data_IF_886679623522
#
_entry.id   IF_886679623522
#
_cell.length_a   1.000
_cell.length_b   1.000
_cell.length_c   1.000
_cell.angle_alpha   90.00
_cell.angle_beta   90.00
_cell.angle_gamma   90.00
#
_symmetry.space_group_name_H-M   'P 1'
#
loop_
_entity.id
_entity.type
_entity.pdbx_description
1 polymer ?
#
# COMPACT_ATOMS: atom_id res chain seq x y z
N UNK A 1 16.92 6.07 -2.96
CA UNK A 1 15.54 5.90 -3.31
C UNK A 1 15.09 4.67 -2.66
N UNK A 2 14.99 3.72 -3.53
CA UNK A 2 14.09 2.85 -2.78
C UNK A 2 14.87 2.12 -1.28
N UNK A 3 16.23 1.97 -0.82
CA UNK A 3 16.48 1.64 0.00
C UNK A 3 15.68 2.68 1.43
N UNK A 4 15.52 4.32 0.89
CA UNK A 4 15.04 5.45 1.86
C UNK A 4 13.53 5.55 2.01
N UNK A 5 13.08 4.28 0.93
CA UNK A 5 11.52 3.77 0.84
C UNK A 5 10.84 3.33 1.89
N UNK A 6 11.90 2.10 1.59
CA UNK A 6 12.11 0.88 2.64
C UNK A 6 12.25 1.50 4.02
N UNK A 7 13.27 2.39 4.09
CA UNK A 7 13.12 2.40 5.59
C UNK A 7 12.23 3.58 6.26
N UNK A 8 11.77 4.40 5.28
CA UNK A 8 10.72 5.07 5.56
C UNK A 8 9.14 4.48 5.95
N UNK A 9 8.74 3.28 5.38
CA UNK A 9 8.09 2.25 5.37
C UNK A 9 8.14 1.13 7.02
N UNK A 10 9.05 0.87 6.89
CA UNK A 10 9.66 0.57 8.43
C UNK A 10 9.58 1.04 9.46
N UNK A 11 9.39 2.58 9.61
CA UNK A 11 9.28 3.16 10.65
C UNK A 11 8.17 3.82 10.57
N UNK A 12 7.27 3.62 9.71
CA UNK A 12 6.12 4.24 9.58
C UNK A 12 5.29 2.69 10.35
N UNK A 13 5.73 1.70 9.73
CA UNK A 13 5.02 0.01 10.19
C UNK A 13 5.16 0.53 11.45
N UNK A 14 6.41 0.75 12.43
CA UNK A 14 6.53 0.49 13.84
C UNK A 14 5.96 1.21 14.39
N UNK A 15 5.88 2.50 13.95
CA UNK A 15 5.14 3.52 14.63
C UNK A 15 4.00 2.94 14.30
N UNK A 16 2.84 2.59 13.95
CA UNK A 16 1.78 1.90 13.76
C UNK A 16 1.60 0.93 14.52
N UNK A 17 2.18 0.23 14.79
CA UNK A 17 2.36 -1.56 15.56
C UNK A 17 2.48 -0.57 16.67
N UNK A 18 3.48 0.16 17.36
CA UNK A 18 3.18 0.52 18.91
C UNK A 18 1.86 0.92 19.40
N UNK A 19 1.91 2.22 18.19
CA UNK A 19 0.51 2.95 18.48
C UNK A 19 -0.76 2.38 18.78
N UNK A 20 -0.80 1.09 17.88
CA UNK A 20 -1.88 0.30 17.86
C UNK A 20 -3.25 -0.05 19.05
N UNK A 21 -2.17 -0.72 19.97
CA UNK A 21 -2.72 -0.96 21.36
C UNK A 21 -3.49 0.08 22.40
N UNK A 22 -2.67 1.62 21.69
CA UNK A 22 -3.55 2.99 22.52
C UNK A 22 -4.64 3.30 21.72
N UNK A 23 -4.48 3.00 20.10
CA UNK A 23 -5.74 3.42 19.31
C UNK A 23 -6.82 2.69 19.52
N UNK A 24 -6.56 1.12 19.90
CA UNK A 24 -8.08 0.01 19.89
C UNK A 24 -8.30 0.26 21.54
N UNK A 25 -7.40 0.77 22.25
CA UNK A 25 -8.13 0.94 23.79
C UNK A 25 -9.19 2.06 23.86
N UNK A 26 -8.15 3.52 23.19
CA UNK A 26 -8.81 4.42 23.25
C UNK A 26 -10.71 4.46 22.21
N UNK A 27 -10.42 3.77 21.08
CA UNK A 27 -11.91 3.76 20.77
C UNK A 27 -12.70 2.85 21.60
N UNK A 28 -12.36 1.64 22.08
CA UNK A 28 -13.34 0.68 23.18
C UNK A 28 -13.60 1.87 24.14
N UNK A 29 -12.78 2.76 24.72
CA UNK A 29 -13.36 3.63 25.81
C UNK A 29 -13.90 4.52 25.36
N UNK A 30 -13.95 4.98 23.86
CA UNK A 30 -14.85 5.86 23.19
C UNK A 30 -16.31 5.18 22.53
N UNK A 31 -16.21 3.85 22.03
CA UNK A 31 -17.01 3.12 22.20
C UNK A 31 -18.38 3.08 23.58
N UNK A 32 -17.53 2.48 24.18
CA UNK A 32 -18.47 2.48 25.80
C UNK A 32 -19.47 3.54 26.29
N UNK A 33 -19.16 4.92 25.96
CA UNK A 33 -19.98 5.61 25.74
C UNK A 33 -21.04 6.73 24.85
N UNK A 34 -20.74 6.03 23.70
CA UNK A 34 -20.83 6.23 21.96
C UNK A 34 -22.42 7.01 22.30
N UNK A 35 -22.60 8.01 21.97
CA UNK A 35 -23.51 8.52 21.58
C UNK A 35 -24.46 8.42 19.74
N UNK A 36 -25.59 8.54 19.51
CA UNK A 36 -25.88 8.80 17.76
C UNK A 36 -25.11 9.34 17.43
N UNK A 37 -24.93 10.67 17.64
CA UNK A 37 -24.18 11.79 17.07
C UNK A 37 -22.59 11.48 16.65
N UNK A 38 -21.83 10.63 17.82
CA UNK A 38 -20.66 10.47 17.87
C UNK A 38 -20.58 9.33 16.79
N UNK A 39 -21.68 8.47 16.68
CA UNK A 39 -21.52 6.99 15.29
C UNK A 39 -21.65 7.83 14.14
N UNK A 40 -22.50 8.93 14.20
CA UNK A 40 -23.32 9.70 12.96
C UNK A 40 -21.53 10.20 12.36
N UNK A 41 -20.59 11.14 13.40
CA UNK A 41 -19.83 11.42 12.95
C UNK A 41 -18.28 10.26 12.69
N UNK A 42 -18.51 9.13 13.05
CA UNK A 42 -17.35 8.30 12.75
C UNK A 42 -17.62 7.47 11.64
N UNK A 43 -19.20 8.00 11.18
CA UNK A 43 -19.97 7.06 9.97
C UNK A 43 -19.65 8.40 8.68
N UNK A 44 -19.26 9.47 8.91
CA UNK A 44 -18.83 10.56 7.71
C UNK A 44 -17.00 10.62 8.41
N UNK A 45 -16.56 10.00 9.04
CA UNK A 45 -15.03 10.08 8.97
C UNK A 45 -14.75 9.11 8.06
N UNK A 46 -14.91 7.76 8.68
CA UNK A 46 -15.20 6.24 7.69
C UNK A 46 -15.45 6.57 6.12
N UNK A 47 -16.24 7.47 6.01
CA UNK A 47 -16.92 7.44 4.42
C UNK A 47 -15.62 8.58 3.66
N UNK A 48 -15.64 9.62 4.68
CA UNK A 48 -13.75 10.14 4.13
C UNK A 48 -12.75 9.40 3.91
N UNK A 49 -12.38 8.56 4.96
CA UNK A 49 -11.36 8.06 4.78
C UNK A 49 -11.16 6.61 3.85
N UNK A 50 -12.51 6.17 3.34
CA UNK A 50 -12.34 5.22 1.95
C UNK A 50 -12.89 5.98 0.88
N UNK A 51 -12.94 7.35 0.83
CA UNK A 51 -12.36 8.01 -0.07
C UNK A 51 -11.13 7.97 -0.05
N UNK A 52 -10.50 8.74 0.19
CA UNK A 52 -8.70 8.54 0.58
C UNK A 52 -8.28 7.43 0.52
N UNK A 53 -8.20 6.05 0.77
CA UNK A 53 -7.87 4.99 0.70
C UNK A 53 -7.79 4.82 -1.02
N UNK A 54 -9.12 4.86 -1.52
CA UNK A 54 -9.18 4.76 -2.67
C UNK A 54 -8.23 5.57 -3.70
N UNK A 55 -8.29 6.70 -3.46
CA UNK A 55 -7.73 7.88 -4.29
C UNK A 55 -6.02 7.66 -3.79
N UNK A 56 -5.64 6.99 -2.91
CA UNK A 56 -4.29 6.50 -2.51
C UNK A 56 -4.26 5.43 -3.39
N UNK A 57 -4.30 4.02 -3.13
CA UNK A 57 -4.58 3.61 -4.11
C UNK A 57 -4.54 3.68 -5.69
N UNK A 58 -5.20 4.44 -6.24
CA UNK A 58 -5.10 4.86 -7.58
C UNK A 58 -3.72 5.83 -7.71
N UNK A 59 -3.48 6.32 -6.98
CA UNK A 59 -2.28 7.33 -7.19
C UNK A 59 -0.90 6.13 -6.66
N UNK A 60 -1.01 5.57 -5.81
CA UNK A 60 -0.29 3.95 -6.17
C UNK A 60 -0.07 3.38 -7.56
N UNK A 61 -0.90 2.89 -7.62
CA UNK A 61 -0.52 2.30 -8.78
C UNK A 61 -0.32 3.14 -10.04
N UNK A 62 -0.68 4.40 -10.47
CA UNK A 62 -0.11 5.50 -11.36
C UNK A 62 1.47 5.48 -11.01
N UNK A 63 2.19 5.94 -9.80
CA UNK A 63 3.58 5.83 -9.46
C UNK A 63 4.11 4.61 -9.69
N UNK A 64 3.19 3.52 -9.42
CA UNK A 64 4.59 2.19 -10.13
C UNK A 64 4.24 2.24 -11.67
N UNK A 65 3.43 2.20 -12.08
CA UNK A 65 3.27 2.58 -13.86
C UNK A 65 4.47 3.77 -14.55
N UNK A 66 4.04 4.69 -13.53
CA UNK A 66 5.13 5.69 -14.39
C UNK A 66 6.95 5.30 -13.73
N UNK A 67 6.97 4.65 -12.57
CA UNK A 67 8.48 3.59 -12.17
C UNK A 67 8.88 2.45 -13.43
N UNK A 68 7.99 1.84 -14.09
CA UNK A 68 7.90 0.96 -14.77
C UNK A 68 8.16 1.71 -16.18
N UNK A 69 7.59 2.43 -16.14
CA UNK A 69 7.40 3.26 -17.72
C UNK A 69 9.11 3.68 -17.86
N UNK A 70 9.34 4.36 -16.54
CA UNK A 70 10.93 5.57 -16.84
C UNK A 70 11.91 4.62 -16.94
N UNK A 71 11.83 3.25 -16.47
CA UNK A 71 13.01 2.30 -16.00
C UNK A 71 12.88 1.44 -17.51
N UNK A 72 11.77 1.42 -18.10
CA UNK A 72 11.54 0.65 -19.79
C UNK A 72 12.10 1.77 -20.54
N UNK A 73 11.77 3.24 -20.68
CA UNK A 73 12.13 3.93 -21.32
C UNK A 73 14.14 3.98 -21.45
N UNK A 74 14.49 4.74 -20.20
CA UNK A 74 15.76 4.01 -19.77
C UNK A 74 16.53 2.70 -20.82
N UNK A 75 16.02 1.79 -20.64
CA UNK A 75 16.62 0.28 -20.81
C UNK A 75 16.72 0.58 -22.33
N UNK A 76 15.44 0.95 -23.08
CA UNK A 76 15.77 1.42 -24.44
C UNK A 76 16.54 2.17 -25.05
N UNK A 77 16.85 3.50 -24.08
CA UNK A 77 17.67 4.52 -24.42
C UNK A 77 19.12 4.09 -24.89
N UNK A 78 19.25 3.00 -23.47
CA UNK A 78 20.61 2.89 -23.25
C UNK A 78 21.07 1.81 -23.96
N UNK A 79 20.27 1.02 -24.62
CA UNK A 79 20.53 -0.14 -25.32
C UNK A 79 21.01 0.71 -26.86
N UNK A 80 19.77 1.44 -27.29
CA UNK A 80 20.14 2.42 -28.77
C UNK A 80 21.74 3.39 -28.52
N UNK A 81 22.03 3.63 -27.54
CA UNK A 81 23.32 3.84 -27.31
C UNK A 81 24.61 2.96 -27.19
N UNK A 82 24.30 2.10 -26.81
CA UNK A 82 24.94 0.59 -26.84
C UNK A 82 25.45 0.56 -28.74
N UNK A 83 24.29 0.19 -29.04
CA UNK A 83 24.24 0.19 -30.83
C UNK A 83 24.73 1.12 -32.15
N UNK A 84 24.67 2.55 -31.08
CA UNK A 84 24.93 3.75 -31.91
C UNK A 84 26.61 4.24 -31.95
N UNK A 85 27.37 3.07 -31.64
CA UNK A 85 29.03 2.97 -31.71
C UNK A 85 29.29 2.10 -32.66
N UNK A 86 29.59 2.59 -33.82
CA UNK A 86 29.83 1.80 -34.97
C UNK A 86 31.00 0.65 -34.48
N UNK A 87 30.75 -0.60 -34.89
CA UNK A 87 32.32 -1.40 -35.42
C UNK A 87 33.57 -1.55 -34.73
N UNK A 88 33.40 -1.12 -33.41
CA UNK A 88 34.91 -1.18 -32.28
C UNK A 88 34.90 -2.48 -32.05
N UNK A 89 36.05 -3.34 -32.65
CA UNK A 89 36.42 -4.45 -32.45
C UNK A 89 36.07 -5.36 -30.90
N UNK A 90 35.56 -6.38 -31.72
CA UNK A 90 35.73 -7.57 -30.82
C UNK A 90 37.08 -8.02 -30.22
N UNK A 91 37.05 -7.52 -28.55
CA UNK A 91 38.03 -7.78 -27.74
C UNK A 91 38.44 -9.11 -27.90
N UNK A 92 39.62 -10.12 -28.04
CA UNK A 92 40.07 -11.55 -28.32
C UNK A 92 39.97 -11.85 -27.05
N UNK A 93 39.48 -11.19 -26.07
CA UNK A 93 39.47 -11.94 -24.49
C UNK A 93 38.17 -12.79 -23.91
N UNK A 94 36.88 -12.25 -24.62
CA UNK A 94 35.72 -13.30 -24.97
C UNK A 94 35.02 -12.30 -23.36
N UNK A 95 35.52 -11.47 -22.41
CA UNK A 95 34.64 -10.68 -21.68
C UNK A 95 33.74 -9.44 -22.35
N UNK A 96 32.70 -9.80 -22.46
CA UNK A 96 32.19 -8.60 -22.87
C UNK A 96 31.50 -7.65 -21.64
N UNK A 97 32.48 -6.13 -21.46
CA UNK A 97 32.08 -5.00 -20.72
C UNK A 97 30.64 -5.24 -20.18
N UNK A 98 30.10 -5.10 -19.42
CA UNK A 98 29.18 -4.98 -18.77
C UNK A 98 28.31 -3.25 -18.66
N UNK A 99 27.41 -3.59 -20.13
CA UNK A 99 27.09 -2.84 -21.03
C UNK A 99 25.58 -1.83 -19.78
N UNK A 100 25.94 -1.08 -19.97
CA UNK A 100 24.80 0.50 -19.25
C UNK A 100 23.55 -0.01 -19.87
N UNK A 101 23.07 -0.55 -21.00
CA UNK A 101 22.04 -1.20 -21.48
C UNK A 101 21.51 -2.31 -20.90
N UNK A 102 22.55 -3.09 -20.28
CA UNK A 102 22.06 -4.72 -19.83
C UNK A 102 21.90 -3.84 -18.53
N UNK A 103 22.37 -3.62 -17.98
CA UNK A 103 21.89 -2.82 -16.30
C UNK A 103 20.45 -2.22 -16.38
N UNK A 104 20.43 -1.30 -17.33
CA UNK A 104 18.80 -0.65 -17.46
C UNK A 104 17.52 -1.27 -17.99
N UNK A 105 18.22 -2.78 -18.55
CA UNK A 105 17.05 -4.20 -18.96
C UNK A 105 16.99 -4.87 -17.39
N UNK A 106 17.82 -4.82 -17.27
CA UNK A 106 18.29 -6.15 -16.03
C UNK A 106 17.08 -5.55 -14.78
N UNK A 107 17.42 -4.14 -14.41
CA UNK A 107 16.49 -3.03 -12.89
C UNK A 107 15.11 -3.33 -14.29
N UNK A 108 14.96 -2.59 -15.26
CA UNK A 108 13.40 -3.24 -15.98
C UNK A 108 12.87 -4.07 -15.41
N UNK A 109 12.85 -5.25 -15.73
CA UNK A 109 12.60 -6.72 -15.38
C UNK A 109 12.58 -6.99 -13.52
N UNK A 110 13.45 -6.29 -12.84
CA UNK A 110 13.46 -6.24 -11.26
C UNK A 110 12.05 -5.50 -11.50
N UNK A 111 11.61 -4.44 -11.32
CA UNK A 111 10.76 -3.46 -11.10
C UNK A 111 9.40 -4.41 -11.85
N UNK A 112 9.32 -4.92 -13.15
CA UNK A 112 8.16 -5.95 -13.47
C UNK A 112 8.12 -7.14 -12.41
N UNK A 113 9.20 -7.79 -11.80
CA UNK A 113 8.68 -8.65 -11.33
C UNK A 113 8.53 -8.56 -9.41
N UNK A 114 8.68 -7.21 -9.55
CA UNK A 114 7.76 -6.79 -7.89
C UNK A 114 6.11 -6.40 -7.79
N UNK A 115 5.52 -7.12 -7.72
CA UNK A 115 4.37 -7.38 -7.10
C UNK A 115 3.50 -6.33 -6.64
N UNK A 116 2.76 -5.76 -7.01
CA UNK A 116 1.95 -4.50 -5.89
C UNK A 116 0.64 -5.23 -5.42
N UNK A 117 0.40 -6.49 -6.30
CA UNK A 117 -1.15 -6.89 -5.58
C UNK A 117 -1.71 -6.69 -4.32
N UNK A 118 -0.72 -7.28 -3.48
CA UNK A 118 -1.08 -7.23 -1.92
C UNK A 118 -1.17 -5.90 -1.32
N UNK A 119 -0.56 -4.73 -2.03
CA UNK A 119 -0.69 -3.24 -1.45
C UNK A 119 -2.31 -2.78 -1.98
N UNK A 120 -2.17 -3.01 -3.06
CA UNK A 120 -3.64 -2.82 -3.84
C UNK A 120 -4.83 -3.39 -3.48
N UNK A 121 -4.67 -5.09 -2.79
CA UNK A 121 -5.57 -5.43 -2.21
C UNK A 121 -5.74 -5.25 -0.71
N UNK A 122 -4.97 -4.80 -0.16
CA UNK A 122 -4.86 -4.44 1.15
C UNK A 122 -5.72 -2.99 1.15
N UNK A 123 -5.33 -2.14 0.66
CA UNK A 123 -5.91 -0.98 0.72
C UNK A 123 -7.65 -0.86 0.16
N UNK A 124 -8.02 -2.12 -0.48
CA UNK A 124 -9.28 -2.31 -1.15
C UNK A 124 -10.33 -2.57 0.13
N UNK A 125 -9.82 -3.85 0.54
CA UNK A 125 -10.34 -4.26 1.62
C UNK A 125 -10.40 -3.31 2.83
N UNK A 126 -9.38 -2.91 3.34
CA UNK A 126 -9.43 -1.32 3.75
C UNK A 126 -10.57 -0.57 3.57
N UNK A 127 -10.18 -0.26 2.45
CA UNK A 127 -11.61 0.96 2.16
C UNK A 127 -12.98 0.26 2.39
N UNK A 128 -13.27 -1.30 1.79
CA UNK A 128 -14.88 -1.92 1.61
C UNK A 128 -15.05 -2.15 3.41
N UNK A 129 -14.00 -2.31 4.43
CA UNK A 129 -14.18 -2.87 5.63
C UNK A 129 -14.49 -0.76 6.38
N UNK A 130 -14.42 0.29 5.86
CA UNK A 130 -14.42 1.88 6.30
C UNK A 130 -16.38 1.68 5.45
N UNK A 131 -16.34 1.19 4.57
CA UNK A 131 -17.90 0.96 3.80
C UNK A 131 -18.92 0.66 4.79
N UNK A 132 -18.47 -0.55 5.53
CA UNK A 132 -19.31 -1.14 6.04
C UNK A 132 -19.53 -0.66 7.06
N UNK A 133 -18.98 -0.01 8.41
CA UNK A 133 -19.21 1.74 9.08
C UNK A 133 -20.40 1.94 8.75
N UNK A 134 -20.24 2.52 7.82
CA UNK A 134 -21.46 3.70 6.85
C UNK A 134 -22.50 2.83 6.75
N UNK A 135 -22.74 1.50 6.85
CA UNK A 135 -23.65 0.86 6.00
C UNK A 135 -24.02 0.27 7.98
N UNK A 136 -23.68 0.10 8.61
CA UNK A 136 -23.58 0.06 10.20
C UNK A 136 -24.17 1.17 10.71
N UNK A 137 -24.30 2.10 10.10
CA UNK A 137 -24.63 3.67 10.55
C UNK A 137 -26.08 3.57 10.52
N UNK A 138 -26.47 3.70 8.80
CA UNK A 138 -27.83 4.08 8.84
C UNK A 138 -28.62 2.67 8.89
N UNK A 139 -28.41 1.23 9.58
CA UNK A 139 -29.24 0.75 10.46
C UNK A 139 -28.80 1.13 11.77
N UNK A 140 -28.64 2.07 12.37
CA UNK A 140 -28.27 2.24 13.49
C UNK A 140 -29.34 3.50 13.53
N UNK A 141 -29.60 4.40 12.91
CA UNK A 141 -30.63 5.14 12.41
C UNK A 141 -32.23 4.99 11.85
N UNK A 142 -32.37 3.55 11.60
CA UNK A 142 -33.75 3.14 10.90
C UNK A 142 -34.61 2.57 12.07
N UNK A 143 -33.83 2.29 13.12
CA UNK A 143 -34.88 1.42 13.77
C UNK A 143 -35.20 1.72 15.13
N UNK A 144 -35.74 3.24 15.05
CA UNK A 144 -36.70 3.80 15.58
C UNK A 144 -38.27 4.19 15.60
N UNK A 145 -38.46 3.91 14.48
CA UNK A 145 -39.60 4.60 14.06
C UNK A 145 -41.25 3.45 14.16
N UNK A 146 -40.88 1.90 13.98
CA UNK A 146 -42.09 0.68 14.25
C UNK A 146 -41.73 -0.73 15.08
N UNK A 147 -42.40 -0.57 15.61
CA UNK A 147 -42.63 -1.94 16.30
C UNK A 147 -42.14 -2.87 16.04
N UNK A 148 -40.83 -3.36 17.15
CA UNK A 148 -40.70 -4.92 17.24
C UNK A 148 -41.02 -5.91 16.28
N UNK A 149 -40.33 -6.06 15.22
CA UNK A 149 -40.50 -6.95 14.64
C UNK A 149 -38.50 -7.77 14.32
N UNK A 150 -39.06 -9.00 14.86
CA UNK A 150 -37.83 -9.79 15.10
C UNK A 150 -36.75 -9.84 14.02
N UNK A 151 -35.69 -9.55 13.52
CA UNK A 151 -34.65 -9.30 12.56
C UNK A 151 -33.38 -8.88 12.74
N UNK A 152 -33.03 -9.91 13.01
CA UNK A 152 -31.39 -9.41 13.66
C UNK A 152 -30.98 -8.53 14.77
N UNK A 153 -29.65 -8.81 14.82
CA UNK A 153 -28.92 -7.68 16.14
C UNK A 153 -28.88 -6.14 15.35
N UNK A 154 -29.98 -5.39 16.27
CA UNK A 154 -29.88 -4.43 16.16
C UNK A 154 -28.67 -3.03 16.23
N UNK A 155 -28.30 -2.50 15.09
CA UNK A 155 -27.16 -1.66 15.72
C UNK A 155 -26.70 -0.29 16.28
N UNK A 156 -26.42 -0.49 17.23
CA UNK A 156 -26.76 0.39 18.31
C UNK A 156 -25.39 1.31 17.98
N UNK A 157 -24.92 2.46 18.70
CA UNK A 157 -23.71 3.43 18.50
C UNK A 157 -22.38 2.83 19.09
N UNK A 158 -22.81 2.47 19.64
CA UNK A 158 -21.61 1.92 20.90
C UNK A 158 -20.74 0.80 19.28
N UNK A 159 -21.77 -0.21 18.77
CA UNK A 159 -21.33 -1.03 18.24
C UNK A 159 -21.10 -0.56 16.92
N UNK A 160 -21.40 0.49 16.29
CA UNK A 160 -20.64 0.63 14.85
C UNK A 160 -19.25 1.52 15.50
N UNK A 161 -19.42 2.04 16.52
CA UNK A 161 -17.80 3.27 17.02
C UNK A 161 -16.76 1.62 17.48
N UNK A 162 -17.60 0.71 17.93
CA UNK A 162 -16.22 -0.36 18.07
C UNK A 162 -16.02 -1.38 17.08
N UNK A 163 -17.26 -1.52 15.71
CA UNK A 163 -16.48 -1.98 14.35
C UNK A 163 -15.99 -1.06 13.86
N UNK A 164 -15.91 0.80 13.81
CA UNK A 164 -15.26 1.66 13.07
C UNK A 164 -13.32 1.27 13.83
N UNK A 165 -13.73 1.02 15.15
CA UNK A 165 -12.14 1.27 15.70
C UNK A 165 -11.61 -0.10 15.29
N UNK A 166 -12.27 -1.02 15.51
CA UNK A 166 -11.38 -2.77 14.92
C UNK A 166 -11.00 -2.14 13.36
N UNK A 167 -12.13 -1.86 12.49
CA UNK A 167 -11.95 -2.16 11.45
C UNK A 167 -10.18 -1.41 10.84
N UNK A 168 -10.67 0.13 11.68
CA UNK A 168 -9.47 1.05 11.10
C UNK A 168 -8.21 0.58 11.72
N UNK A 169 -7.92 -0.47 12.57
CA UNK A 169 -6.58 -0.74 13.52
C UNK A 169 -6.43 -2.26 12.75
N UNK A 170 -7.38 -2.69 11.90
CA UNK A 170 -6.78 -4.32 11.31
C UNK A 170 -6.43 -3.62 10.11
N UNK A 171 -7.28 -2.77 9.01
CA UNK A 171 -7.05 -2.27 7.95
C UNK A 171 -5.66 -1.54 7.90
N UNK A 172 -5.26 -0.27 9.09
CA UNK A 172 -3.75 0.35 9.18
C UNK A 172 -2.82 -0.62 9.16
N UNK A 173 -3.09 -1.64 9.75
CA UNK A 173 -1.71 -2.77 10.19
C UNK A 173 -1.73 -3.54 8.73
N UNK A 174 -2.54 -4.09 8.24
CA UNK A 174 -2.53 -4.59 6.62
C UNK A 174 -1.88 -4.03 6.33
N UNK A 175 -2.42 -2.24 5.40
CA UNK A 175 -2.19 -1.82 4.42
C UNK A 175 -0.78 -1.03 4.47
N UNK A 176 -0.15 -0.76 5.77
CA UNK A 176 0.87 -0.52 5.89
C UNK A 176 2.11 -1.50 6.28
N UNK A 177 1.96 -3.01 6.37
CA UNK A 177 2.24 -4.38 6.46
C UNK A 177 2.78 -4.46 4.77
N UNK A 178 1.59 -4.41 4.48
CA UNK A 178 2.12 -4.82 3.06
C UNK A 178 2.67 -3.63 1.96
N UNK A 179 2.78 -2.35 2.27
CA UNK A 179 3.81 -0.95 1.79
C UNK A 179 4.71 -1.47 1.84
N UNK A 180 5.27 -1.73 3.53
CA UNK A 180 6.51 -2.37 4.06
C UNK A 180 6.84 -3.43 2.99
N UNK A 181 6.23 -4.26 3.00
CA UNK A 181 6.80 -5.63 2.19
C UNK A 181 7.16 -5.18 0.94
N UNK A 182 6.16 -4.30 0.40
CA UNK A 182 7.25 -4.23 -1.44
C UNK A 182 7.75 -3.32 -1.71
N UNK A 183 8.05 -2.41 -0.30
CA UNK A 183 9.23 -1.11 -0.53
C UNK A 183 10.29 -2.07 -0.47
N UNK A 184 10.25 -3.42 0.45
CA UNK A 184 11.18 -3.94 0.74
C UNK A 184 11.79 -4.39 -0.43
N UNK A 185 10.64 -5.34 -0.81
CA UNK A 185 11.42 -6.53 -1.91
C UNK A 185 12.04 -5.41 -3.41
N UNK A 186 10.99 -4.38 -2.98
CA UNK A 186 11.58 -3.76 -4.41
C UNK A 186 13.30 -3.33 -4.24
N UNK A 187 13.37 -2.68 -2.70
CA UNK A 187 15.12 -2.13 -2.23
C UNK A 187 15.84 -3.46 -2.74
N UNK A 188 15.21 -4.54 -2.28
CA UNK A 188 16.32 -5.49 -2.06
C UNK A 188 16.44 -6.02 -3.50
N UNK A 189 15.71 -6.39 -4.45
CA UNK A 189 15.59 -6.19 -5.82
C UNK A 189 16.24 -4.91 -6.20
N UNK A 190 17.04 -4.18 -5.88
CA UNK A 190 17.74 -3.67 -6.41
C UNK A 190 19.22 -3.14 -6.48
N UNK A 191 19.20 -4.02 -4.82
CA UNK A 191 20.44 -4.16 -4.49
C UNK A 191 20.97 -5.26 -4.62
N UNK A 192 20.39 -6.68 -5.04
CA UNK A 192 20.69 -7.43 -5.59
C UNK A 192 21.47 -7.49 -6.88
N UNK A 193 20.97 -6.37 -7.79
CA UNK A 193 21.54 -6.14 -8.71
C UNK A 193 22.80 -5.38 -8.76
N UNK A 194 22.74 -4.37 -7.79
CA UNK A 194 24.30 -3.70 -7.77
C UNK A 194 24.96 -4.27 -6.98
N UNK A 195 24.55 -5.74 -6.29
CA UNK A 195 25.89 -6.19 -6.00
C UNK A 195 26.33 -7.43 -7.09
N UNK A 196 25.75 -7.80 -8.23
CA UNK A 196 26.13 -8.87 -9.39
C UNK A 196 26.85 -7.91 -9.86
N UNK A 197 26.74 -6.36 -9.99
CA UNK A 197 27.50 -5.88 -10.63
C UNK A 197 28.76 -5.14 -10.43
N UNK A 198 28.73 -5.45 -9.14
CA UNK A 198 30.38 -4.79 -8.17
C UNK A 198 31.13 -6.18 -8.27
N UNK A 199 30.43 -7.48 -8.06
CA UNK A 199 31.19 -8.59 -8.00
C UNK A 199 31.49 -9.44 -9.44
N UNK A 200 31.63 -8.47 -10.73
CA UNK A 200 31.79 -8.42 -11.91
C UNK A 200 33.11 -7.84 -12.37
N UNK A 201 33.80 -6.84 -11.26
CA UNK A 201 34.68 -5.86 -11.26
C UNK A 201 35.73 -6.19 -10.46
#
# INVERSE_FOLDING_TARGET
MWRTMADCHRIQKRTIEEAKLLLLSSYSAAAAAAKPSEAARAARSAAALEAELRNWRSCLEAWIAAQRAYARALAGWALRCDGSGGAAAQSPRGERPSSAGGACLQWSRVLESVSEAQVVDGLDLFAAGMGSVIGAQRRSGEGKEDGEVDGGPWMTPEKVMEIAGRVLCAGLSVAVSSLTEFAVSSAEGYEALVKRRGEGL
#
